data_IF_965648721770
#
_entry.id   IF_965648721770
#
_cell.length_a   1.000
_cell.length_b   1.000
_cell.length_c   1.000
_cell.angle_alpha   90.00
_cell.angle_beta   90.00
_cell.angle_gamma   90.00
#
_symmetry.space_group_name_H-M   'P 1'
#
loop_
_entity.id
_entity.type
_entity.pdbx_description
1 polymer ?
#
# COMPACT_ATOMS: atom_id res chain seq x y z
N UNK A 1 4.93 -16.95 -2.54
CA UNK A 1 4.85 -16.04 -3.41
C UNK A 1 4.61 -14.71 -3.46
N UNK A 2 5.40 -13.75 -3.93
CA UNK A 2 4.61 -12.34 -3.89
C UNK A 2 4.48 -11.79 -5.25
N UNK A 3 3.29 -11.38 -5.73
CA UNK A 3 2.88 -11.32 -5.92
C UNK A 3 2.84 -9.20 -6.63
N UNK A 4 3.07 -9.02 -5.41
CA UNK A 4 2.79 -7.39 -5.25
C UNK A 4 1.24 -6.94 -5.17
N UNK A 5 0.48 -7.37 -4.83
CA UNK A 5 -1.23 -7.37 -4.46
C UNK A 5 -1.52 -8.37 -3.26
N UNK A 6 -0.80 -7.96 -2.36
CA UNK A 6 -1.65 -8.26 -0.90
C UNK A 6 -3.01 -7.97 -0.72
N UNK A 7 -4.16 -9.22 -0.65
CA UNK A 7 -5.19 -8.75 -0.57
C UNK A 7 -5.55 -9.95 0.51
N UNK A 8 -6.42 -9.47 1.92
CA UNK A 8 -6.78 -10.36 2.40
C UNK A 8 -6.31 -10.12 3.71
N UNK A 9 -6.71 -10.64 4.99
CA UNK A 9 -5.71 -10.93 6.15
C UNK A 9 -5.01 -11.86 6.24
N UNK A 10 -3.83 -11.63 6.22
CA UNK A 10 -2.48 -12.15 6.56
C UNK A 10 -0.95 -11.72 7.30
N UNK A 11 -0.69 -12.70 7.99
CA UNK A 11 1.08 -12.46 8.14
C UNK A 11 2.06 -13.15 7.64
N UNK A 12 3.06 -12.95 7.29
CA UNK A 12 4.35 -13.55 6.39
C UNK A 12 5.69 -13.04 6.76
N UNK A 13 6.51 -14.28 7.38
CA UNK A 13 7.80 -13.87 7.91
C UNK A 13 8.61 -13.86 6.23
N UNK A 14 9.24 -13.04 5.48
CA UNK A 14 9.98 -13.20 4.37
C UNK A 14 11.31 -12.96 4.57
N UNK A 15 11.92 -14.30 4.53
CA UNK A 15 13.59 -14.03 4.33
C UNK A 15 14.84 -12.74 3.39
N UNK A 16 15.53 -12.11 4.42
CA UNK A 16 16.28 -11.42 3.24
C UNK A 16 16.47 -11.60 2.34
N UNK A 17 16.89 -12.69 1.92
CA UNK A 17 16.74 -12.87 0.16
C UNK A 17 15.94 -13.09 -0.63
N UNK A 18 14.52 -13.52 0.38
CA UNK A 18 13.70 -13.51 -0.57
C UNK A 18 12.87 -11.64 -0.54
N UNK A 19 12.68 -11.10 0.36
CA UNK A 19 12.77 -9.45 0.07
C UNK A 19 13.43 -8.76 -1.00
N UNK A 20 14.95 -9.04 -1.27
CA UNK A 20 15.47 -8.50 -2.32
C UNK A 20 15.13 -9.30 -3.45
N UNK A 21 14.91 -10.51 -4.17
CA UNK A 21 14.65 -10.91 -5.44
C UNK A 21 13.15 -10.35 -5.40
N UNK A 22 12.21 -9.51 -4.40
CA UNK A 22 11.07 -9.53 -4.50
C UNK A 22 10.96 -7.54 -4.70
N UNK A 23 12.10 -6.71 -4.91
CA UNK A 23 12.21 -5.43 -4.64
C UNK A 23 11.67 -4.80 -3.57
N UNK A 24 11.94 -5.23 -2.43
CA UNK A 24 11.75 -5.06 -1.05
C UNK A 24 10.43 -5.34 -0.22
N UNK A 25 9.59 -5.90 -0.97
CA UNK A 25 7.93 -6.22 -1.22
C UNK A 25 7.11 -4.78 -1.70
N UNK A 26 7.79 -4.76 -2.71
CA UNK A 26 6.61 -3.66 -3.07
C UNK A 26 5.34 -3.68 -3.63
N UNK A 27 4.64 -2.83 -3.41
CA UNK A 27 3.21 -3.36 -3.79
C UNK A 27 2.53 -2.22 -4.83
N UNK A 28 1.44 -2.92 -5.46
CA UNK A 28 0.85 -2.32 -6.72
C UNK A 28 -0.16 -1.55 -5.98
N UNK A 29 -1.16 -1.40 -4.98
CA UNK A 29 -2.02 -0.57 -4.49
C UNK A 29 -1.22 0.56 -4.25
N UNK A 30 -1.91 1.84 -4.39
CA UNK A 30 -1.61 2.93 -4.21
C UNK A 30 -1.46 3.15 -2.57
N UNK A 31 -0.58 3.24 -2.11
CA UNK A 31 -0.43 3.49 -0.86
C UNK A 31 0.21 4.98 0.04
N UNK A 32 -0.48 5.04 1.21
CA UNK A 32 -0.11 6.22 1.74
C UNK A 32 1.32 5.75 3.08
N UNK A 33 2.03 6.58 3.07
CA UNK A 33 3.10 6.19 4.72
C UNK A 33 2.85 6.75 5.36
N UNK A 34 2.35 5.99 6.70
CA UNK A 34 2.13 6.24 7.99
C UNK A 34 3.48 6.86 8.75
N UNK A 35 4.88 6.44 8.24
CA UNK A 35 5.88 6.05 8.83
C UNK A 35 5.38 4.81 10.05
N UNK A 36 6.65 5.19 10.89
CA UNK A 36 6.59 4.06 11.90
C UNK A 36 7.87 4.64 12.88
N UNK A 37 7.55 4.38 13.89
CA UNK A 37 8.36 4.76 15.28
C UNK A 37 9.23 3.83 15.86
N UNK A 38 10.43 3.29 16.34
CA UNK A 38 11.15 2.76 16.87
C UNK A 38 11.53 1.39 16.27
N UNK A 39 12.21 0.08 17.16
CA UNK A 39 13.07 -0.55 16.77
C UNK A 39 14.13 -0.37 15.70
N UNK A 40 15.12 -1.60 14.87
CA UNK A 40 16.17 -1.78 14.63
C UNK A 40 16.54 -2.78 13.43
N UNK A 41 16.44 -2.18 12.32
CA UNK A 41 16.81 -2.94 11.14
C UNK A 41 18.04 -4.20 11.41
N UNK A 42 18.91 -3.79 12.03
CA UNK A 42 19.64 -4.63 12.84
C UNK A 42 19.21 -5.32 14.04
N UNK A 43 17.96 -5.76 14.23
CA UNK A 43 17.35 -6.16 15.44
C UNK A 43 17.55 -7.45 14.56
N UNK A 44 17.78 -8.47 15.99
CA UNK A 44 18.02 -10.49 15.49
C UNK A 44 16.67 -10.84 15.47
N UNK A 45 15.02 -10.09 16.52
CA UNK A 45 13.96 -10.78 16.06
C UNK A 45 12.93 -9.55 15.99
N UNK A 46 11.82 -9.99 14.82
CA UNK A 46 10.93 -8.86 14.44
C UNK A 46 10.60 -8.22 15.22
N UNK A 47 10.32 -8.69 16.30
CA UNK A 47 9.23 -7.66 16.98
C UNK A 47 10.11 -6.20 18.10
N UNK A 48 12.12 -6.17 17.46
CA UNK A 48 12.60 -5.55 17.70
C UNK A 48 12.81 -4.53 16.32
N UNK A 49 12.38 -5.42 15.21
CA UNK A 49 12.65 -4.65 14.28
C UNK A 49 11.97 -3.35 13.68
N UNK A 50 13.21 -2.86 12.83
CA UNK A 50 12.55 -1.08 11.92
C UNK A 50 11.05 -1.27 12.03
N UNK A 51 10.33 -0.22 12.25
CA UNK A 51 8.71 -0.25 12.17
C UNK A 51 8.40 0.32 10.83
N UNK A 52 7.37 0.42 9.68
CA UNK A 52 7.02 0.91 8.82
C UNK A 52 5.39 0.68 8.63
N UNK A 53 4.55 1.46 8.23
CA UNK A 53 3.34 1.11 8.18
C UNK A 53 2.64 1.92 7.19
N UNK A 54 1.95 1.65 6.00
CA UNK A 54 1.36 1.75 4.65
C UNK A 54 -0.44 2.06 5.15
N UNK A 55 -0.43 2.76 4.70
CA UNK A 55 -2.58 2.87 4.38
C UNK A 55 -3.04 2.61 2.78
N UNK A 56 -3.32 1.80 2.21
CA UNK A 56 -4.52 1.28 1.46
C UNK A 56 -5.22 2.86 1.26
N UNK A 57 -4.98 3.52 -0.38
CA UNK A 57 -5.43 4.78 -0.73
C UNK A 57 -6.88 4.14 -1.73
N UNK A 58 -7.25 3.06 -1.75
CA UNK A 58 -7.97 2.47 -2.74
C UNK A 58 -8.25 2.96 -4.21
N UNK A 59 -9.31 3.31 -4.56
CA UNK A 59 -9.13 3.69 -6.12
C UNK A 59 -10.08 4.72 -6.47
N UNK A 60 -10.06 5.55 -7.36
CA UNK A 60 -10.96 6.31 -8.11
C UNK A 60 -11.38 5.46 -9.80
N UNK A 61 -13.07 5.88 -9.36
CA UNK A 61 -13.12 5.29 -10.92
C UNK A 61 -14.52 6.83 -11.09
N UNK A 62 -14.80 6.35 -12.27
CA UNK A 62 -15.73 7.05 -13.35
C UNK A 62 -17.08 6.88 -12.49
N UNK A 63 -18.00 8.10 -12.60
CA UNK A 63 -19.16 7.96 -11.64
C UNK A 63 -20.30 7.61 -12.86
N UNK A 64 -19.75 7.50 -14.41
CA UNK A 64 -20.64 6.86 -15.12
C UNK A 64 -20.46 5.17 -15.34
N UNK A 65 -22.02 4.40 -15.28
CA UNK A 65 -21.78 3.13 -15.08
C UNK A 65 -21.18 2.46 -16.88
N UNK A 66 -20.93 3.19 -17.84
CA UNK A 66 -20.76 2.52 -19.07
C UNK A 66 -19.36 2.97 -19.55
N UNK A 67 -18.64 3.81 -18.36
CA UNK A 67 -17.28 4.58 -18.54
C UNK A 67 -16.43 3.20 -17.56
N UNK A 68 -15.44 2.47 -17.93
CA UNK A 68 -14.77 1.48 -17.03
C UNK A 68 -13.25 1.97 -16.64
N UNK A 69 -12.89 3.68 -16.83
CA UNK A 69 -11.86 4.05 -16.11
C UNK A 69 -12.04 4.17 -14.75
N UNK A 70 -10.74 3.47 -14.10
CA UNK A 70 -9.95 3.29 -12.99
C UNK A 70 -8.70 3.86 -12.65
N UNK A 71 -8.91 4.50 -11.61
CA UNK A 71 -7.23 5.44 -11.68
C UNK A 71 -6.82 5.17 -10.28
N UNK A 72 -5.51 4.71 -10.40
CA UNK A 72 -4.68 5.00 -9.49
C UNK A 72 -4.47 6.78 -8.78
N UNK A 73 -4.97 6.88 -7.03
CA UNK A 73 -4.90 8.23 -5.98
C UNK A 73 -3.46 7.76 -6.32
N UNK A 74 -3.04 9.29 -6.09
CA UNK A 74 -1.90 10.02 -5.83
C UNK A 74 -1.46 9.56 -4.02
N UNK A 75 -0.66 9.52 -3.73
CA UNK A 75 -0.42 9.23 -2.47
C UNK A 75 -0.36 10.60 -1.85
N UNK A 76 -0.61 11.57 -2.08
CA UNK A 76 -1.29 12.86 -1.07
C UNK A 76 -2.35 13.10 -1.14
N UNK A 77 -2.71 13.40 0.26
CA UNK A 77 -4.24 13.85 0.09
C UNK A 77 -4.75 15.03 -1.18
N UNK A 78 -3.71 16.21 -1.53
CA UNK A 78 -4.11 17.66 -2.31
C UNK A 78 -3.78 17.03 -3.83
N UNK A 79 -2.92 15.63 -3.99
CA UNK A 79 -3.31 14.81 -5.30
C UNK A 79 -4.18 14.30 -5.62
N UNK A 80 -5.03 13.85 -4.75
CA UNK A 80 -5.85 12.96 -4.68
C UNK A 80 -7.47 13.89 -5.12
N UNK A 81 -7.45 15.07 -4.33
CA UNK A 81 -8.58 16.54 -5.03
C UNK A 81 -8.23 16.81 -5.88
N UNK A 82 -7.34 17.08 -6.02
CA UNK A 82 -6.91 17.44 -7.98
C UNK A 82 -7.39 16.26 -8.92
N UNK A 83 -7.29 15.21 -8.92
CA UNK A 83 -7.25 14.26 -9.31
C UNK A 83 -9.11 14.40 -10.00
N UNK A 84 -9.58 14.19 -8.50
CA UNK A 84 -11.27 14.02 -8.35
C UNK A 84 -12.10 15.68 -8.70
N UNK A 85 -11.50 16.81 -9.32
CA UNK A 85 -11.84 17.51 -9.47
C UNK A 85 -11.49 18.03 -11.29
N UNK A 86 -10.98 16.84 -11.39
CA UNK A 86 -10.97 17.01 -12.99
C UNK A 86 -12.05 15.96 -13.56
N UNK A 87 -12.40 15.87 -14.80
CA UNK A 87 -13.34 15.31 -15.57
C UNK A 87 -12.92 14.27 -16.05
N UNK A 88 -13.39 12.80 -15.75
CA UNK A 88 -12.99 11.68 -16.63
C UNK A 88 -13.17 12.27 -18.02
N UNK A 89 -12.12 10.88 -18.54
CA UNK A 89 -12.35 10.90 -20.21
C UNK A 89 -13.96 11.03 -21.43
N UNK A 90 -14.87 10.43 -20.25
CA UNK A 90 -16.15 10.44 -20.82
C UNK A 90 -16.99 11.77 -20.44
N UNK A 91 -16.22 12.81 -19.82
CA UNK A 91 -16.35 14.24 -19.07
C UNK A 91 -17.34 13.94 -17.99
N UNK A 92 -17.85 12.36 -17.51
CA UNK A 92 -18.01 12.95 -16.36
C UNK A 92 -17.48 12.84 -14.86
N UNK A 93 -17.74 12.91 -13.59
CA UNK A 93 -17.21 12.94 -12.24
C UNK A 93 -16.11 11.74 -11.93
N UNK A 94 -15.58 11.86 -11.72
CA UNK A 94 -14.28 10.61 -10.95
C UNK A 94 -15.29 11.01 -9.15
N UNK A 95 -14.77 9.69 -8.76
CA UNK A 95 -15.21 9.20 -7.64
C UNK A 95 -13.62 8.74 -6.96
N UNK A 96 -13.78 8.88 -5.53
CA UNK A 96 -12.20 8.27 -4.73
C UNK A 96 -13.56 7.65 -3.49
N UNK A 97 -12.86 6.16 -4.25
CA UNK A 97 -12.84 5.17 -3.11
C UNK A 97 -12.20 4.84 -2.46
N UNK A 98 -11.98 5.57 -1.18
CA UNK A 98 -11.18 5.40 0.04
C UNK A 98 -10.94 4.10 0.51
N UNK A 99 -9.82 3.71 0.95
CA UNK A 99 -9.24 2.36 1.72
C UNK A 99 -8.71 2.24 3.17
N UNK A 100 -9.78 1.26 4.07
CA UNK A 100 -9.08 1.50 5.54
C UNK A 100 -7.81 0.29 5.59
N UNK A 101 -7.93 -0.46 4.66
CA UNK A 101 -6.53 -1.70 4.57
C UNK A 101 -5.31 -1.00 5.24
N UNK A 102 -4.62 -1.34 6.23
CA UNK A 102 -3.32 -1.29 6.68
C UNK A 102 -2.19 -2.35 6.69
N UNK A 103 -1.06 -2.28 6.42
CA UNK A 103 0.37 -3.45 6.33
C UNK A 103 0.88 -2.54 7.00
N UNK A 104 1.64 -3.34 8.17
CA UNK A 104 2.81 -3.33 9.09
C UNK A 104 3.64 -4.05 8.51
N UNK A 105 5.09 -3.72 8.30
CA UNK A 105 6.07 -4.38 8.46
C UNK A 105 7.48 -3.90 9.18
N UNK A 106 7.56 -5.07 9.55
CA UNK A 106 8.82 -4.82 10.92
C UNK A 106 9.89 -5.31 10.02
N UNK A 107 10.99 -4.72 9.81
CA UNK A 107 12.54 -4.68 8.95
C UNK A 107 13.28 -5.37 10.09
N UNK A 108 13.80 -6.17 10.08
CA UNK A 108 14.87 -6.79 11.11
C UNK A 108 16.52 -7.49 10.33
N UNK A 109 17.22 -8.00 11.05
CA UNK A 109 18.29 -8.59 10.50
C UNK A 109 18.07 -9.86 9.68
N UNK A 110 17.34 -10.68 10.23
CA UNK A 110 16.35 -11.80 9.10
C UNK A 110 15.94 -11.78 8.09
N UNK A 111 14.97 -10.33 7.58
CA UNK A 111 14.18 -10.24 6.82
C UNK A 111 12.83 -9.40 7.01
N UNK A 112 11.96 -9.48 6.71
CA UNK A 112 11.03 -8.87 6.79
C UNK A 112 9.45 -9.56 7.63
N UNK A 113 9.24 -9.21 8.91
CA UNK A 113 7.76 -10.08 9.09
C UNK A 113 6.20 -8.82 8.22
N UNK A 114 5.60 -9.09 7.85
CA UNK A 114 4.47 -8.90 7.50
C UNK A 114 3.37 -9.06 7.76
N UNK A 115 2.47 -7.80 7.93
CA UNK A 115 1.21 -8.00 8.06
C UNK A 115 0.01 -6.88 7.19
N UNK A 116 -0.72 -7.95 6.58
CA UNK A 116 -1.91 -7.05 6.09
C UNK A 116 -3.06 -7.20 6.92
N UNK A 117 -3.13 -6.11 7.26
CA UNK A 117 -5.16 -5.67 7.64
C UNK A 117 -6.46 -5.50 7.14
N UNK A 118 -6.26 -6.37 5.72
CA UNK A 118 -7.75 -6.23 4.96
C UNK A 118 -7.54 -6.38 3.78
#
# INVERSE_FOLDING_TARGET
>A
DWDGWPDGDFSALFSIDFVEQHDNLQVHWATRALGGRGGSSEAEVWQDGKLARRQCQGIIECENANCQVVTRPQSRPNGVAKQISAPCTCGSKLVHYSCSVRSTLHTFLGGVYYQNGG
#
